data_IF_969921958910
#
_entry.id   IF_969921958910
#
_cell.length_a   1.000
_cell.length_b   1.000
_cell.length_c   1.000
_cell.angle_alpha   90.00
_cell.angle_beta   90.00
_cell.angle_gamma   90.00
#
_symmetry.space_group_name_H-M   'P 1'
#
loop_
_entity.id
_entity.type
_entity.pdbx_description
1 polymer ?
#
# COMPACT_ATOMS: atom_id res chain seq x y z
N UNK A 1 -8.77 -1.65 -5.87
CA UNK A 1 -8.23 -0.80 -4.82
C UNK A 1 -9.13 -0.67 -3.31
N UNK A 2 -10.40 0.52 -3.85
CA UNK A 2 -11.30 0.76 -2.63
C UNK A 2 -11.58 -0.48 -1.95
N UNK A 3 -11.99 -1.80 -2.62
CA UNK A 3 -12.18 -2.81 -1.80
C UNK A 3 -11.12 -3.56 -0.87
N UNK A 4 -9.91 -3.41 -1.41
CA UNK A 4 -8.64 -3.91 -0.79
C UNK A 4 -8.46 -3.18 0.49
N UNK A 5 -9.14 -1.95 0.10
CA UNK A 5 -8.64 -1.20 1.20
C UNK A 5 -9.16 -1.52 2.47
N UNK A 6 -10.65 -1.95 2.72
CA UNK A 6 -11.24 -2.09 3.69
C UNK A 6 -10.66 -3.40 4.01
N UNK A 7 -10.05 -4.71 3.38
CA UNK A 7 -9.70 -5.86 4.11
C UNK A 7 -8.20 -5.22 4.88
N UNK A 8 -8.10 -4.51 4.94
CA UNK A 8 -6.34 -3.81 5.36
C UNK A 8 -6.87 -2.85 6.46
N UNK A 9 -8.06 -1.55 6.37
CA UNK A 9 -7.89 -0.92 7.00
C UNK A 9 -8.93 -0.73 8.39
N UNK A 10 -9.99 -1.73 8.42
CA UNK A 10 -10.81 -2.00 9.19
C UNK A 10 -10.43 -2.89 10.16
N UNK A 11 -9.61 -3.49 9.86
CA UNK A 11 -8.87 -4.11 11.60
C UNK A 11 -8.52 -3.67 12.77
N UNK A 12 -7.84 -2.49 12.51
CA UNK A 12 -7.04 -1.54 12.94
C UNK A 12 -8.54 -0.30 13.79
N UNK A 13 -9.70 -0.48 12.80
CA UNK A 13 -10.50 0.64 13.65
C UNK A 13 -11.32 0.00 14.64
N UNK A 14 -11.30 -1.19 14.65
CA UNK A 14 -12.35 -2.43 15.16
C UNK A 14 -11.12 -3.14 16.42
N UNK A 15 -9.89 -2.88 16.61
CA UNK A 15 -9.21 -3.49 17.08
C UNK A 15 -9.67 -3.66 19.32
N UNK A 16 -9.88 -2.89 20.00
CA UNK A 16 -10.32 -2.47 20.85
C UNK A 16 -11.56 -3.47 21.26
N UNK A 17 -13.04 -3.13 20.26
CA UNK A 17 -14.19 -3.65 20.38
C UNK A 17 -13.82 -5.45 19.97
N UNK A 18 -13.10 -5.72 19.28
CA UNK A 18 -13.18 -7.02 18.98
C UNK A 18 -11.94 -7.79 19.86
N UNK A 19 -10.97 -7.24 21.28
CA UNK A 19 -10.20 -7.35 21.95
C UNK A 19 -11.35 -7.63 23.10
N UNK A 20 -12.56 -6.79 23.48
CA UNK A 20 -13.33 -6.80 24.49
C UNK A 20 -14.40 -7.99 24.19
N UNK A 21 -14.30 -8.46 22.88
CA UNK A 21 -15.70 -9.55 22.61
C UNK A 21 -15.15 -10.73 22.92
N UNK A 22 -13.76 -11.40 22.86
CA UNK A 22 -13.04 -12.20 23.00
C UNK A 22 -12.57 -12.28 24.93
N UNK A 23 -12.24 -13.88 24.93
CA UNK A 23 -11.35 -13.49 25.77
C UNK A 23 -12.12 -13.79 27.32
N UNK A 24 -12.92 -13.39 27.74
CA UNK A 24 -13.87 -13.65 28.54
C UNK A 24 -13.65 -12.26 29.69
N UNK A 25 -13.67 -12.16 31.13
CA UNK A 25 -13.30 -11.00 31.83
C UNK A 25 -12.63 -10.18 31.36
N UNK A 26 -11.13 -11.09 31.15
CA UNK A 26 -9.94 -9.89 30.34
C UNK A 26 -9.88 -9.72 29.10
N UNK A 27 -10.17 -10.25 28.28
CA UNK A 27 -10.97 -9.78 26.95
C UNK A 27 -9.57 -10.50 26.13
N UNK A 28 -8.62 -10.12 24.93
CA UNK A 28 -7.60 -10.30 24.45
C UNK A 28 -6.76 -9.70 24.59
N UNK A 29 -5.51 -9.96 24.86
CA UNK A 29 -4.40 -9.33 24.95
C UNK A 29 -3.22 -8.97 23.88
N UNK A 30 -2.59 -7.85 24.39
CA UNK A 30 -2.08 -6.92 23.35
C UNK A 30 -1.54 -8.03 22.19
N UNK A 31 -1.11 -9.47 22.20
CA UNK A 31 -0.13 -10.12 21.48
C UNK A 31 -1.04 -10.71 21.21
N UNK A 32 -2.24 -11.40 21.09
CA UNK A 32 -3.25 -11.93 20.53
C UNK A 32 -4.00 -10.78 19.16
N UNK A 33 -4.18 -9.62 19.72
CA UNK A 33 -4.72 -8.62 18.86
C UNK A 33 -3.31 -8.30 17.72
N UNK A 34 -2.45 -8.54 18.10
CA UNK A 34 -1.10 -8.45 17.28
C UNK A 34 -0.98 -9.21 16.46
N UNK A 35 -1.03 -10.77 16.83
CA UNK A 35 -1.31 -11.97 15.91
C UNK A 35 -2.57 -11.65 14.50
N UNK A 36 -3.24 -11.04 14.85
CA UNK A 36 -5.17 -11.08 13.85
C UNK A 36 -4.03 -10.11 13.11
N UNK A 37 -3.60 -9.25 13.37
CA UNK A 37 -2.85 -8.00 12.11
C UNK A 37 -1.88 -8.96 11.22
N UNK A 38 -1.39 -9.53 12.02
CA UNK A 38 0.25 -10.18 11.39
C UNK A 38 -0.54 -11.14 10.56
N UNK A 39 -1.67 -11.73 11.09
CA UNK A 39 -2.26 -13.23 10.16
C UNK A 39 -3.25 -12.52 8.66
N UNK A 40 -3.96 -11.54 9.33
CA UNK A 40 -4.34 -11.00 7.88
C UNK A 40 -3.15 -10.64 6.93
N UNK A 41 -2.12 -9.77 7.25
CA UNK A 41 -0.96 -9.12 6.45
C UNK A 41 -0.13 -11.14 5.69
N UNK A 42 -0.16 -11.98 6.80
CA UNK A 42 0.75 -13.51 5.93
C UNK A 42 -0.45 -13.48 4.76
N UNK A 43 -1.92 -13.51 5.21
CA UNK A 43 -2.41 -13.21 4.18
C UNK A 43 -2.64 -12.73 2.58
N UNK A 44 -2.66 -11.32 3.11
CA UNK A 44 -1.86 -10.59 1.69
C UNK A 44 -0.80 -10.85 1.00
N UNK A 45 0.39 -10.94 1.62
CA UNK A 45 1.88 -11.61 1.44
C UNK A 45 1.10 -13.08 0.50
N UNK A 46 0.59 -13.95 1.03
CA UNK A 46 0.30 -14.98 0.23
C UNK A 46 0.07 -14.64 -1.09
N UNK A 47 -1.18 -14.29 -0.70
CA UNK A 47 -2.01 -13.49 -2.22
C UNK A 47 -1.31 -13.10 -3.05
N UNK A 48 -0.52 -12.29 -2.74
CA UNK A 48 0.52 -11.53 -3.79
C UNK A 48 1.58 -12.67 -4.72
N UNK A 49 2.01 -13.77 -3.41
CA UNK A 49 2.92 -13.91 -4.54
C UNK A 49 2.78 -15.67 -4.86
N UNK A 50 1.38 -15.66 -4.77
CA UNK A 50 0.27 -17.17 -5.45
C UNK A 50 -0.36 -16.27 -6.45
N UNK A 51 -0.81 -15.09 -6.20
CA UNK A 51 -1.74 -14.78 -8.05
C UNK A 51 -1.26 -14.51 -9.04
N UNK A 52 0.25 -14.25 -8.49
CA UNK A 52 1.67 -13.53 -9.56
C UNK A 52 1.55 -14.34 -10.65
N UNK A 53 2.19 -15.11 -10.30
CA UNK A 53 2.57 -16.82 -11.70
C UNK A 53 1.06 -17.33 -11.88
N UNK A 54 0.16 -17.66 -11.03
CA UNK A 54 -1.26 -18.41 -11.75
C UNK A 54 -2.50 -17.10 -12.65
N UNK A 55 -1.88 -15.58 -12.52
CA UNK A 55 -2.69 -15.10 -13.49
C UNK A 55 -2.04 -15.17 -14.67
N UNK A 56 -0.75 -15.33 -14.86
CA UNK A 56 -0.15 -15.28 -16.17
C UNK A 56 -0.55 -16.34 -16.80
N UNK A 57 -0.89 -17.40 -15.90
CA UNK A 57 -1.19 -18.66 -16.34
C UNK A 57 -2.44 -19.06 -16.71
N UNK A 58 -3.19 -18.37 -16.07
CA UNK A 58 -5.20 -18.65 -15.87
C UNK A 58 -6.04 -17.30 -16.42
N UNK A 59 -5.32 -16.29 -16.50
CA UNK A 59 -5.90 -15.45 -16.62
C UNK A 59 -5.92 -14.07 -15.70
N UNK A 60 -5.81 -13.01 -15.61
CA UNK A 60 -6.55 -11.90 -14.29
C UNK A 60 -7.99 -11.72 -14.25
N UNK A 61 -8.76 -12.15 -15.34
CA UNK A 61 -10.00 -12.45 -14.68
C UNK A 61 -10.90 -12.92 -13.86
N UNK A 62 -10.00 -14.55 -13.49
CA UNK A 62 -10.45 -15.25 -12.70
C UNK A 62 -10.02 -14.70 -11.42
N UNK A 63 -8.31 -14.32 -11.29
CA UNK A 63 -8.12 -13.97 -10.18
C UNK A 63 -8.56 -12.12 -9.45
N UNK A 64 -9.03 -11.20 -10.60
CA UNK A 64 -10.24 -10.45 -9.87
C UNK A 64 -11.31 -10.83 -9.59
N UNK A 65 -12.20 -12.02 -10.00
CA UNK A 65 -13.35 -12.06 -9.34
C UNK A 65 -13.14 -12.83 -7.83
N UNK A 66 -11.74 -13.34 -7.76
CA UNK A 66 -11.74 -14.57 -6.80
C UNK A 66 -10.65 -13.60 -5.43
N UNK A 67 -10.78 -12.66 -5.88
CA UNK A 67 -9.94 -11.78 -5.04
C UNK A 67 -11.33 -11.08 -4.34
N UNK A 68 -12.22 -10.52 -4.93
CA UNK A 68 -13.45 -9.80 -4.27
C UNK A 68 -14.31 -10.97 -3.56
N UNK A 69 -14.49 -12.03 -4.35
CA UNK A 69 -15.03 -13.50 -3.36
C UNK A 69 -14.16 -13.42 -2.55
N UNK A 70 -12.77 -13.46 -2.33
CA UNK A 70 -12.28 -14.38 -0.83
C UNK A 70 -12.35 -12.75 -0.05
N UNK A 71 -12.68 -11.53 -0.23
CA UNK A 71 -12.83 -10.37 0.61
C UNK A 71 -14.03 -10.64 1.08
N UNK A 72 -14.84 -11.03 0.62
CA UNK A 72 -16.78 -11.08 0.37
C UNK A 72 -17.11 -11.94 1.60
N UNK A 73 -15.82 -12.98 1.43
CA UNK A 73 -16.17 -14.58 2.39
C UNK A 73 -15.47 -14.49 3.68
N UNK A 74 -14.25 -13.45 3.39
CA UNK A 74 -13.66 -12.60 4.36
C UNK A 74 -14.28 -11.82 5.54
N UNK A 75 -14.92 -11.54 5.31
CA UNK A 75 -16.07 -9.91 6.12
C UNK A 75 -16.81 -11.25 6.60
N UNK A 76 -17.65 -11.92 6.04
CA UNK A 76 -18.55 -12.32 6.36
C UNK A 76 -17.84 -13.19 7.79
N UNK A 77 -16.87 -14.02 6.93
CA UNK A 77 -16.13 -14.95 8.36
C UNK A 77 -15.66 -14.13 9.64
N UNK A 78 -15.62 -13.28 9.68
CA UNK A 78 -15.00 -12.32 10.59
C UNK A 78 -16.08 -11.73 11.09
N UNK A 79 -17.34 -11.57 10.78
CA UNK A 79 -18.99 -10.61 11.64
C UNK A 79 -19.69 -11.92 12.08
N UNK A 80 -19.05 -13.40 11.78
CA UNK A 80 -19.69 -14.60 12.14
C UNK A 80 -19.09 -15.23 13.03
N UNK A 81 -17.54 -14.68 13.49
CA UNK A 81 -16.84 -15.57 14.17
C UNK A 81 -17.00 -15.81 15.49
N UNK A 82 -17.47 -17.14 15.71
CA UNK A 82 -17.72 -17.68 17.14
C UNK A 82 -16.42 -17.60 18.19
N UNK A 83 -15.22 -17.87 17.61
CA UNK A 83 -14.05 -18.31 18.57
C UNK A 83 -12.94 -17.08 18.05
N UNK A 84 -11.73 -16.99 18.72
CA UNK A 84 -10.53 -16.24 18.41
C UNK A 84 -9.77 -16.90 16.99
N UNK A 85 -10.16 -18.17 17.39
CA UNK A 85 -9.50 -19.03 15.81
C UNK A 85 -9.96 -19.19 14.63
N UNK A 86 -11.13 -19.06 14.65
CA UNK A 86 -12.32 -18.79 13.45
C UNK A 86 -12.33 -17.29 13.16
N UNK A 87 -11.83 -16.23 14.01
CA UNK A 87 -11.43 -15.23 13.23
C UNK A 87 -10.54 -14.90 12.73
N UNK A 88 -9.12 -15.33 13.85
CA UNK A 88 -8.02 -15.22 12.85
C UNK A 88 -8.12 -15.50 11.18
N UNK A 89 -8.63 -17.17 11.13
CA UNK A 89 -8.92 -17.78 9.59
C UNK A 89 -9.63 -16.53 8.98
N UNK A 90 -10.68 -15.83 9.61
CA UNK A 90 -11.33 -14.83 8.47
C UNK A 90 -10.49 -14.03 8.29
N UNK A 91 -10.02 -13.13 9.22
CA UNK A 91 -8.87 -12.37 8.61
C UNK A 91 -7.81 -13.00 7.82
N UNK A 92 -7.12 -14.37 7.81
CA UNK A 92 -6.11 -14.42 6.65
C UNK A 92 -7.15 -14.64 5.51
N UNK A 93 -8.28 -15.04 5.55
CA UNK A 93 -9.48 -15.16 4.16
C UNK A 93 -9.30 -13.57 3.94
N UNK A 94 -9.60 -12.68 4.57
CA UNK A 94 -9.72 -11.10 4.13
C UNK A 94 -8.10 -10.64 3.82
N UNK A 95 -6.83 -10.98 4.35
CA UNK A 95 -5.84 -10.40 3.72
C UNK A 95 -5.54 -11.33 2.18
N UNK A 96 -6.11 -12.73 2.17
CA UNK A 96 -5.72 -13.27 0.80
C UNK A 96 -6.15 -12.84 -0.17
N UNK A 97 -7.63 -12.14 -0.11
CA UNK A 97 -8.29 -11.51 -1.13
C UNK A 97 -7.98 -10.22 -1.35
N UNK A 98 -7.57 -9.27 -0.15
CA UNK A 98 -6.75 -8.03 -0.62
C UNK A 98 -5.55 -8.55 -1.15
N UNK A 99 -4.80 -9.15 -0.68
CA UNK A 99 -3.32 -9.67 -1.84
C UNK A 99 -3.71 -10.05 -3.37
N UNK A 100 -4.57 -10.53 -3.30
CA UNK A 100 -4.96 -10.84 -4.69
C UNK A 100 -5.05 -9.99 -5.55
N UNK A 101 -5.93 -8.98 -5.02
CA UNK A 101 -6.65 -7.51 -5.51
C UNK A 101 -5.02 -6.67 -5.87
N UNK A 102 -4.50 -6.40 -4.62
CA UNK A 102 -3.62 -5.87 -4.72
C UNK A 102 -2.61 -6.20 -5.96
N UNK A 103 -1.97 -7.40 -6.29
CA UNK A 103 -1.68 -8.14 -7.48
C UNK A 103 -2.32 -7.85 -8.99
N UNK A 104 -3.08 -8.16 -8.98
CA UNK A 104 -3.79 -8.34 -10.57
C UNK A 104 -4.22 -7.30 -10.96
N UNK A 105 -4.81 -6.08 -9.92
CA UNK A 105 -5.27 -4.90 -10.76
C UNK A 105 -4.36 -3.82 -11.35
N UNK A 106 -2.93 -4.00 -10.53
CA UNK A 106 -2.13 -3.26 -11.08
C UNK A 106 -1.35 -3.59 -12.95
N UNK A 107 -1.21 -5.10 -13.13
CA UNK A 107 -0.92 -5.57 -14.26
C UNK A 107 -2.02 -5.01 -15.42
N UNK A 108 -3.50 -5.26 -15.22
CA UNK A 108 -4.54 -4.96 -15.37
C UNK A 108 -4.55 -3.40 -16.26
N UNK A 109 -4.66 -2.59 -15.03
CA UNK A 109 -4.48 -1.15 -15.45
C UNK A 109 -3.51 -0.71 -16.09
N UNK A 110 -2.25 -1.36 -16.16
CA UNK A 110 -1.32 -1.34 -16.79
C UNK A 110 -1.35 -2.03 -18.84
N UNK A 111 -1.87 -2.68 -18.67
CA UNK A 111 -1.75 -3.10 -19.75
C UNK A 111 -2.84 -2.55 -20.73
N UNK A 112 -4.44 -1.78 -19.93
CA UNK A 112 -5.52 -1.33 -20.62
C UNK A 112 -5.23 0.35 -20.93
N UNK A 113 -3.74 1.00 -20.55
CA UNK A 113 -3.29 2.04 -20.45
C UNK A 113 -1.67 2.04 -20.81
N UNK A 114 -1.24 1.46 -22.20
CA UNK A 114 -0.09 1.60 -22.65
C UNK A 114 1.07 2.59 -22.84
N UNK A 115 -0.10 3.81 -23.14
CA UNK A 115 0.35 4.95 -23.48
C UNK A 115 0.74 6.08 -22.06
N UNK A 116 -0.14 5.74 -20.84
CA UNK A 116 -0.35 6.58 -20.22
C UNK A 116 -0.20 5.92 -18.43
N UNK A 117 0.15 4.58 -18.20
CA UNK A 117 0.61 3.80 -16.99
C UNK A 117 1.20 4.76 -16.21
N UNK A 118 1.67 5.82 -15.79
CA UNK A 118 1.63 6.36 -14.57
C UNK A 118 0.68 7.21 -14.30
N UNK A 119 -0.24 8.07 -15.30
CA UNK A 119 -1.32 8.11 -14.68
C UNK A 119 -1.97 7.23 -14.36
N UNK A 120 -2.28 6.07 -15.29
CA UNK A 120 -3.53 5.65 -14.53
C UNK A 120 -2.99 4.52 -13.40
N UNK A 121 -1.43 4.58 -13.50
CA UNK A 121 -1.37 3.64 -12.17
C UNK A 121 -1.55 4.44 -10.33
N UNK A 122 -1.20 5.67 -10.94
CA UNK A 122 -1.73 7.10 -9.42
C UNK A 122 -3.13 7.06 -9.33
N UNK A 123 -3.95 6.88 -10.82
CA UNK A 123 -5.18 6.98 -10.66
C UNK A 123 -6.09 5.88 -9.89
N UNK A 124 -5.35 4.95 -10.12
CA UNK A 124 -5.70 3.67 -9.90
C UNK A 124 -5.17 3.26 -8.05
N UNK A 125 -4.05 3.63 -7.29
CA UNK A 125 -3.68 3.71 -5.85
C UNK A 125 -4.01 4.69 -5.33
N UNK A 126 -4.27 5.66 -5.87
CA UNK A 126 -5.50 6.80 -5.33
C UNK A 126 -6.99 6.43 -4.08
N UNK A 127 -7.49 5.54 -5.53
CA UNK A 127 -8.63 4.77 -4.89
C UNK A 127 -8.41 3.83 -3.58
N UNK A 128 -7.45 3.29 -3.31
CA UNK A 128 -6.63 2.68 -2.18
C UNK A 128 -7.03 3.88 -0.79
N UNK A 129 -6.44 4.78 -1.44
CA UNK A 129 -6.49 6.19 -0.21
C UNK A 129 -8.01 6.78 0.62
N UNK A 130 -8.64 6.52 -1.04
CA UNK A 130 -10.00 7.37 -0.87
C UNK A 130 -10.94 5.96 -0.36
N UNK A 131 -10.71 4.36 -0.71
CA UNK A 131 -11.93 3.74 0.34
C UNK A 131 -10.90 3.31 1.76
N UNK A 132 -9.59 3.94 2.03
CA UNK A 132 -9.46 3.46 3.45
C UNK A 132 -9.89 4.46 3.88
N UNK A 133 -9.96 6.19 3.47
CA UNK A 133 -10.49 7.18 4.44
C UNK A 133 -12.30 6.65 4.84
N UNK A 134 -12.80 5.80 3.49
CA UNK A 134 -13.96 5.33 3.73
C UNK A 134 -14.22 4.33 4.72
N UNK A 135 -13.77 3.63 4.36
CA UNK A 135 -13.26 2.48 5.75
C UNK A 135 -13.46 2.90 7.19
N UNK A 136 -12.35 3.76 7.05
CA UNK A 136 -12.06 3.99 8.64
C UNK A 136 -13.68 5.13 9.06
N UNK A 137 -13.92 5.71 7.98
CA UNK A 137 -14.76 6.83 8.78
C UNK A 137 -16.67 5.87 8.90
N UNK A 138 -16.67 5.39 7.72
CA UNK A 138 -17.27 4.48 8.21
C UNK A 138 -17.45 3.51 9.14
N UNK A 139 -16.18 2.60 9.83
CA UNK A 139 -16.24 2.22 10.80
C UNK A 139 -16.15 2.91 12.22
N UNK A 140 -15.52 3.95 11.98
CA UNK A 140 -15.55 4.89 13.38
C UNK A 140 -17.03 5.21 13.87
N UNK A 141 -17.79 6.01 12.97
CA UNK A 141 -19.23 6.65 12.70
C UNK A 141 -19.73 5.42 13.38
N UNK A 142 -19.96 4.22 12.78
CA UNK A 142 -20.61 3.18 13.15
C UNK A 142 -20.60 2.72 14.93
N UNK A 143 -19.36 2.72 15.34
CA UNK A 143 -18.93 2.65 15.86
C UNK A 143 -18.97 3.73 17.08
N UNK A 144 -19.67 4.54 16.91
CA UNK A 144 -19.69 6.04 17.94
C UNK A 144 -20.98 5.99 18.02
N UNK A 145 -22.10 5.07 17.01
CA UNK A 145 -23.38 5.57 17.24
C UNK A 145 -23.76 3.56 17.49
N UNK A 146 -22.61 2.75 18.42
CA UNK A 146 -22.86 2.05 19.19
C UNK A 146 -23.52 0.90 18.65
N UNK A 147 -23.10 1.00 17.28
CA UNK A 147 -23.19 -0.54 16.29
C UNK A 147 -22.13 -1.62 16.70
N UNK A 148 -22.66 -2.58 16.54
CA UNK A 148 -21.89 -3.64 17.14
C UNK A 148 -20.79 -3.57 15.43
N UNK A 149 -19.13 -4.11 16.10
CA UNK A 149 -18.28 -4.37 15.05
C UNK A 149 -18.23 -5.56 13.94
N UNK A 150 -19.04 -6.16 14.64
CA UNK A 150 -19.17 -7.35 13.54
C UNK A 150 -20.68 -6.63 12.68
N UNK A 151 -21.22 -6.32 12.65
CA UNK A 151 -22.31 -5.35 11.96
C UNK A 151 -21.06 -4.29 10.66
N UNK A 152 -20.50 -3.75 11.31
CA UNK A 152 -19.29 -2.64 10.67
C UNK A 152 -18.79 -3.75 9.58
N UNK A 153 -18.67 -4.98 10.06
CA UNK A 153 -17.95 -5.64 8.85
C UNK A 153 -18.49 -6.28 7.29
N UNK A 154 -20.17 -6.33 7.73
CA UNK A 154 -21.13 -6.45 7.24
C UNK A 154 -21.55 -5.29 6.19
N UNK A 155 -21.69 -4.27 6.39
CA UNK A 155 -21.86 -2.97 6.22
C UNK A 155 -21.17 -2.44 4.76
N UNK A 156 -19.55 -2.95 4.63
CA UNK A 156 -18.66 -2.79 3.48
C UNK A 156 -18.74 -4.16 2.92
N UNK A 157 -19.61 -5.00 3.39
CA UNK A 157 -19.29 -6.38 2.25
C UNK A 157 -20.53 -6.08 0.96
N UNK A 158 -20.96 -5.15 0.79
CA UNK A 158 -22.36 -5.09 -0.78
C UNK A 158 -20.66 -4.46 -1.83
N UNK A 159 -19.90 -3.53 -1.29
CA UNK A 159 -18.66 -2.77 -2.29
C UNK A 159 -18.20 -4.47 -2.81
N UNK A 160 -17.72 -5.31 -1.99
CA UNK A 160 -16.31 -6.12 -2.87
C UNK A 160 -17.65 -7.08 -3.35
N UNK A 161 -18.83 -7.56 -2.86
CA UNK A 161 -19.62 -8.12 -3.69
C UNK A 161 -20.28 -7.95 -5.14
N UNK A 162 -20.79 -6.32 -5.26
CA UNK A 162 -21.12 -5.59 -6.03
C UNK A 162 -19.61 -5.43 -7.12
N UNK A 163 -18.61 -5.83 -7.00
CA UNK A 163 -17.63 -5.79 -7.98
C UNK A 163 -17.09 -7.11 -8.50
N UNK A 164 -17.77 -7.92 -7.48
CA UNK A 164 -17.56 -9.63 -7.79
C UNK A 164 -18.43 -9.57 -9.59
N UNK A 165 -19.99 -9.01 -9.19
CA UNK A 165 -20.46 -9.19 -10.11
C UNK A 165 -20.20 -8.26 -11.12
N UNK A 166 -20.20 -7.02 -11.23
CA UNK A 166 -19.34 -6.30 -12.30
C UNK A 166 -18.16 -6.58 -13.00
N UNK A 167 -17.31 -7.37 -12.50
CA UNK A 167 -15.75 -7.81 -12.92
C UNK A 167 -16.53 -8.80 -14.04
N UNK A 168 -17.40 -10.21 -12.99
CA UNK A 168 -18.03 -11.19 -13.81
C UNK A 168 -18.60 -10.67 -15.50
N UNK A 169 -19.21 -9.46 -15.69
CA UNK A 169 -19.42 -8.78 -16.88
C UNK A 169 -18.94 -8.35 -18.09
N UNK A 170 -17.48 -7.71 -17.39
CA UNK A 170 -17.00 -6.91 -18.46
C UNK A 170 -15.43 -7.69 -18.69
N UNK A 171 -15.15 -7.40 -19.88
CA UNK A 171 -14.37 -8.24 -20.32
C UNK A 171 -12.84 -7.71 -19.54
N UNK A 172 -11.99 -8.55 -19.38
CA UNK A 172 -10.67 -8.32 -19.37
C UNK A 172 -9.42 -8.31 -20.37
N UNK A 173 -8.31 -7.47 -20.06
CA UNK A 173 -7.36 -7.36 -21.11
C UNK A 173 -6.41 -9.45 -21.19
N UNK A 174 -5.78 -9.92 -21.75
CA UNK A 174 -4.97 -10.77 -21.87
C UNK A 174 -3.88 -9.83 -21.23
N UNK A 175 -2.99 -10.81 -20.19
CA UNK A 175 -2.02 -10.09 -19.50
C UNK A 175 -0.34 -9.93 -20.57
N UNK A 176 -0.63 -11.06 -21.09
CA UNK A 176 0.10 -11.69 -21.80
C UNK A 176 0.36 -12.78 -22.64
N UNK A 177 0.55 -13.08 -23.48
CA UNK A 177 0.11 -14.20 -23.97
C UNK A 177 1.52 -15.12 -23.68
N UNK A 178 1.47 -16.37 -23.32
CA UNK A 178 2.57 -17.44 -23.28
C UNK A 178 3.89 -17.51 -24.57
N UNK A 179 3.63 -17.09 -25.75
CA UNK A 179 4.50 -17.02 -26.59
C UNK A 179 5.15 -15.89 -26.16
N UNK A 180 4.79 -14.31 -26.05
CA UNK A 180 5.46 -12.97 -25.98
C UNK A 180 6.24 -12.67 -24.48
N UNK A 181 5.84 -14.07 -23.41
CA UNK A 181 5.80 -13.13 -22.27
C UNK A 181 7.61 -13.54 -22.22
N UNK A 182 8.36 -12.43 -20.96
CA UNK A 182 9.90 -12.74 -20.75
C UNK A 182 9.47 -13.42 -19.69
N UNK A 183 10.60 -14.91 -19.21
CA UNK A 183 10.58 -15.38 -18.47
C UNK A 183 11.14 -14.82 -16.86
N UNK A 184 10.47 -14.91 -15.96
CA UNK A 184 10.67 -13.83 -14.87
C UNK A 184 11.47 -13.94 -14.18
N UNK A 185 12.54 -15.03 -14.41
CA UNK A 185 13.92 -15.40 -14.24
C UNK A 185 15.05 -14.94 -14.94
N UNK A 186 14.53 -14.52 -16.13
CA UNK A 186 15.58 -13.39 -16.75
C UNK A 186 15.36 -11.94 -16.63
N UNK A 187 14.02 -11.26 -16.44
CA UNK A 187 13.81 -10.38 -15.80
C UNK A 187 14.65 -10.30 -14.15
N UNK A 188 14.50 -10.99 -13.32
CA UNK A 188 15.30 -10.65 -12.05
C UNK A 188 16.84 -10.65 -12.63
N UNK A 189 17.50 -11.48 -13.30
CA UNK A 189 18.84 -11.36 -13.35
C UNK A 189 19.18 -10.20 -14.09
N UNK A 190 17.99 -8.86 -14.65
CA UNK A 190 18.58 -7.44 -15.33
C UNK A 190 18.97 -6.42 -13.75
N UNK A 191 20.12 -6.22 -13.75
CA UNK A 191 20.71 -5.12 -12.49
C UNK A 191 19.50 -4.47 -12.48
N UNK A 192 18.52 -3.78 -13.88
CA UNK A 192 17.80 -2.56 -13.58
C UNK A 192 16.49 -2.93 -12.75
N UNK A 193 16.39 -3.68 -13.03
CA UNK A 193 15.24 -5.18 -12.37
C UNK A 193 15.42 -5.19 -10.80
N UNK A 194 16.85 -5.34 -10.44
CA UNK A 194 17.02 -5.57 -9.41
C UNK A 194 17.22 -4.41 -8.00
N UNK A 195 17.61 -2.83 -9.08
CA UNK A 195 17.23 -1.75 -8.42
C UNK A 195 15.87 -1.28 -8.34
N UNK A 196 14.74 -1.49 -9.19
CA UNK A 196 13.71 -1.57 -9.10
C UNK A 196 12.83 -1.89 -7.55
N UNK A 197 13.16 -3.66 -7.30
CA UNK A 197 12.91 -4.21 -6.54
C UNK A 197 13.72 -3.63 -5.06
N UNK A 198 14.62 -3.27 -5.45
CA UNK A 198 15.22 -2.28 -4.03
C UNK A 198 14.66 -0.68 -3.72
N UNK A 199 14.31 -0.14 -4.94
CA UNK A 199 13.50 1.03 -5.08
C UNK A 199 12.08 1.06 -4.37
N UNK A 200 10.97 -0.15 -4.75
CA UNK A 200 9.78 -0.49 -4.52
C UNK A 200 9.99 -0.65 -2.91
N UNK A 201 10.46 -1.40 -2.51
CA UNK A 201 10.97 -1.45 -0.82
C UNK A 201 11.29 -0.33 -0.25
N UNK A 202 11.94 0.71 -0.88
CA UNK A 202 12.15 1.81 -0.17
C UNK A 202 10.54 2.81 -0.32
N UNK A 203 10.15 2.41 -1.67
CA UNK A 203 8.85 3.07 -1.56
C UNK A 203 7.27 2.98 -0.55
N UNK A 204 7.84 1.33 -0.50
CA UNK A 204 6.93 0.95 0.57
C UNK A 204 7.39 1.57 2.28
N UNK A 205 8.64 1.08 2.27
CA UNK A 205 9.18 1.95 3.68
C UNK A 205 9.21 3.59 3.59
N UNK A 206 8.82 4.24 2.48
CA UNK A 206 8.75 5.42 3.05
C UNK A 206 7.08 5.68 3.67
N UNK A 207 6.04 4.93 3.08
CA UNK A 207 4.81 5.17 2.63
C UNK A 207 4.59 4.12 4.49
N UNK A 208 4.47 3.31 4.40
CA UNK A 208 3.96 2.68 6.04
C UNK A 208 4.89 2.89 7.00
N UNK A 209 6.12 3.20 7.01
CA UNK A 209 6.77 3.65 8.09
C UNK A 209 6.52 4.54 8.73
N UNK A 210 6.15 5.60 8.43
CA UNK A 210 5.89 6.62 9.14
C UNK A 210 4.16 6.23 9.25
N UNK A 211 3.71 5.84 8.43
CA UNK A 211 1.96 5.97 8.39
C UNK A 211 1.60 5.03 10.30
N UNK A 212 2.26 4.24 10.42
CA UNK A 212 2.16 3.48 10.95
C UNK A 212 2.05 4.11 12.67
N UNK A 213 3.40 4.55 12.38
CA UNK A 213 3.74 5.20 13.96
C UNK A 213 2.96 6.54 14.18
N UNK A 214 2.84 7.14 13.24
CA UNK A 214 2.01 8.70 12.90
C UNK A 214 1.09 8.67 14.27
N UNK A 215 0.08 8.15 14.57
CA UNK A 215 -0.86 8.35 15.74
C UNK A 215 0.35 8.42 16.92
N UNK A 216 0.73 7.26 17.20
CA UNK A 216 1.17 6.82 18.46
C UNK A 216 2.76 8.43 19.08
N UNK A 217 3.24 8.17 17.54
CA UNK A 217 4.20 9.73 17.60
C UNK A 217 3.44 11.18 18.03
N UNK A 218 2.22 11.33 17.42
CA UNK A 218 1.53 12.58 17.62
C UNK A 218 1.29 12.93 19.53
N UNK A 219 0.85 11.49 19.94
CA UNK A 219 0.25 11.54 21.26
C UNK A 219 1.76 11.14 22.17
N UNK A 220 2.35 10.36 22.28
CA UNK A 220 3.16 10.23 23.20
C UNK A 220 4.99 11.44 23.01
N UNK A 221 5.24 11.71 21.74
CA UNK A 221 5.83 12.35 21.97
C UNK A 221 5.77 13.82 21.63
N UNK A 222 4.63 14.03 20.88
CA UNK A 222 4.25 15.37 20.21
C UNK A 222 2.89 15.88 21.22
N UNK A 223 2.67 15.28 22.62
CA UNK A 223 1.82 15.38 23.50
C UNK A 223 0.37 15.61 22.81
N UNK A 224 0.03 15.75 22.46
CA UNK A 224 -1.79 15.53 21.89
C UNK A 224 -2.45 14.77 22.09
N UNK A 225 -3.44 15.20 22.50
CA UNK A 225 -4.83 14.11 22.68
C UNK A 225 -5.14 12.77 21.76
N UNK A 226 -5.47 11.83 21.70
CA UNK A 226 -5.69 10.52 21.34
C UNK A 226 -5.86 11.06 20.20
N UNK A 227 -7.50 11.56 19.83
CA UNK A 227 -8.15 11.95 18.41
C UNK A 227 -6.85 12.64 17.42
N UNK A 228 -6.00 13.64 17.80
CA UNK A 228 -5.43 14.32 17.19
C UNK A 228 -4.48 13.14 16.52
N UNK A 229 -4.02 11.96 16.89
CA UNK A 229 -3.63 10.97 16.49
C UNK A 229 -4.29 10.15 14.95
N UNK A 230 -5.21 9.95 15.14
CA UNK A 230 -6.12 9.67 14.05
C UNK A 230 -6.43 10.36 13.21
N UNK A 231 -6.83 11.70 13.77
CA UNK A 231 -6.96 12.67 12.58
C UNK A 231 -5.41 13.25 11.74
N UNK A 232 -4.56 12.94 12.44
CA UNK A 232 -3.11 13.18 11.48
C UNK A 232 -2.81 11.64 10.76
N UNK A 233 -3.62 10.16 10.98
CA UNK A 233 -3.75 9.46 9.87
C UNK A 233 -4.62 9.62 8.92
N UNK A 234 -5.44 10.19 9.19
CA UNK A 234 -6.83 10.58 8.42
C UNK A 234 -6.41 11.68 7.73
N UNK A 235 -5.71 12.73 7.56
CA UNK A 235 -5.27 13.66 7.37
C UNK A 235 -4.07 13.23 6.24
N UNK A 236 -3.23 12.58 6.67
CA UNK A 236 -1.86 11.93 5.95
C UNK A 236 -2.35 11.17 4.51
N UNK A 237 -3.25 9.97 4.60
CA UNK A 237 -4.26 9.25 3.92
C UNK A 237 -4.68 10.23 2.76
N UNK A 238 -5.58 11.65 3.25
CA UNK A 238 -5.91 12.25 2.34
C UNK A 238 -5.19 13.09 1.67
N UNK A 239 -3.81 13.64 2.08
CA UNK A 239 -2.77 14.24 1.18
C UNK A 239 -2.04 13.20 0.56
N UNK A 240 -1.78 11.64 0.53
CA UNK A 240 -1.40 10.78 -0.14
C UNK A 240 -2.51 10.44 -0.85
N UNK A 241 -3.82 10.79 -1.10
CA UNK A 241 -4.80 10.51 -2.17
C UNK A 241 -4.78 11.83 -3.16
N UNK A 242 -4.53 12.59 -2.27
CA UNK A 242 -4.47 14.47 -3.58
C UNK A 242 -3.15 14.39 -4.15
N UNK A 243 -1.78 13.81 -3.09
CA UNK A 243 -0.62 13.70 -4.35
C UNK A 243 -0.63 12.59 -5.44
N UNK A 244 -0.85 11.45 -4.99
CA UNK A 244 -1.59 10.30 -6.26
C UNK A 244 -2.40 11.14 -7.44
N UNK A 245 -3.38 11.85 -7.12
CA UNK A 245 -4.52 12.31 -8.26
C UNK A 245 -3.55 13.27 -8.86
N UNK A 246 -2.93 13.84 -8.08
CA UNK A 246 -2.29 14.91 -8.86
C UNK A 246 -1.21 14.92 -9.97
N UNK A 247 -0.58 13.67 -9.38
CA UNK A 247 0.41 12.82 -10.64
C UNK A 247 -0.86 12.42 -11.47
N UNK A 248 -1.57 11.36 -10.77
CA UNK A 248 -2.44 11.10 -12.00
C UNK A 248 -3.05 12.00 -13.30
N UNK A 249 -3.60 13.31 -12.87
CA UNK A 249 -3.85 13.88 -13.65
C UNK A 249 -2.75 15.11 -14.86
N UNK A 250 -1.47 14.77 -14.31
CA UNK A 250 -0.45 15.24 -14.68
C UNK A 250 0.08 14.52 -15.67
N UNK A 251 -0.19 13.29 -16.02
CA UNK A 251 -0.17 12.14 -16.87
C UNK A 251 1.02 12.79 -17.61
N UNK A 252 0.94 12.45 -18.65
CA UNK A 252 2.25 12.23 -19.66
C UNK A 252 3.02 13.48 -19.39
N UNK A 253 2.68 14.59 -19.15
CA UNK A 253 3.40 16.31 -19.26
C UNK A 253 4.58 15.98 -18.15
N UNK A 254 4.82 15.13 -17.66
CA UNK A 254 5.76 15.06 -16.28
C UNK A 254 6.68 13.60 -16.45
N UNK A 255 8.11 14.02 -16.50
CA UNK A 255 8.77 12.66 -16.56
C UNK A 255 8.96 12.29 -15.10
N UNK A 256 8.71 10.76 -15.27
CA UNK A 256 8.16 9.88 -14.03
C UNK A 256 9.33 10.05 -13.11
N UNK A 257 10.50 9.64 -13.76
CA UNK A 257 12.19 9.78 -12.72
C UNK A 257 12.06 11.22 -11.91
N UNK A 258 11.41 12.61 -12.59
CA UNK A 258 11.78 13.80 -12.33
C UNK A 258 10.79 13.67 -11.04
N UNK A 259 9.56 13.46 -11.02
CA UNK A 259 8.71 13.20 -9.87
C UNK A 259 9.15 12.64 -9.03
N UNK A 260 9.59 10.91 -9.05
CA UNK A 260 10.08 10.35 -7.97
C UNK A 260 10.83 10.87 -7.07
N UNK A 261 12.30 11.36 -7.66
CA UNK A 261 13.10 12.07 -7.64
C UNK A 261 13.21 13.14 -6.35
N UNK A 262 12.08 13.98 -6.91
CA UNK A 262 11.96 15.09 -6.21
C UNK A 262 10.35 15.54 -5.17
N UNK A 263 9.82 14.02 -5.34
CA UNK A 263 9.28 13.46 -4.21
C UNK A 263 9.80 12.65 -3.03
N UNK A 264 10.80 11.90 -3.71
CA UNK A 264 11.23 11.51 -2.47
C UNK A 264 12.33 12.56 -1.80
N UNK A 265 13.17 13.28 -2.16
CA UNK A 265 14.00 14.43 -1.53
C UNK A 265 12.68 15.24 -0.87
N UNK A 266 11.49 15.78 -1.04
CA UNK A 266 10.61 16.29 -0.49
C UNK A 266 10.66 15.51 0.81
N UNK A 267 10.22 13.86 0.79
CA UNK A 267 9.76 13.33 1.85
C UNK A 267 10.81 13.09 2.80
N UNK A 268 12.16 12.87 2.64
CA UNK A 268 13.31 13.40 3.24
C UNK A 268 13.16 14.58 3.77
N UNK A 269 12.92 15.28 3.18
CA UNK A 269 13.09 16.84 4.24
C UNK A 269 12.14 16.78 5.30
N UNK A 270 10.74 16.58 4.55
CA UNK A 270 9.52 16.71 5.47
C UNK A 270 9.61 15.91 6.81
N UNK A 271 10.30 14.38 6.25
CA UNK A 271 10.71 13.36 7.49
C UNK A 271 11.24 13.76 8.37
N UNK A 272 12.19 14.30 8.01
CA UNK A 272 13.22 14.85 9.22
C UNK A 272 12.76 16.01 9.88
N UNK A 273 12.47 16.98 9.16
CA UNK A 273 11.43 17.93 9.61
C UNK A 273 10.29 17.85 10.71
N UNK A 274 10.02 16.95 10.77
CA UNK A 274 8.82 15.99 11.17
C UNK A 274 9.12 15.46 12.78
N UNK A 275 9.92 14.92 12.57
CA UNK A 275 10.84 14.29 13.59
C UNK A 275 11.72 15.21 14.22
N UNK A 276 12.15 15.98 14.24
CA UNK A 276 13.13 16.73 14.88
C UNK A 276 12.91 18.51 15.07
N UNK A 277 11.67 18.83 14.23
CA UNK A 277 11.27 20.38 14.85
C UNK A 277 10.86 20.06 16.05
N UNK A 278 11.26 21.34 17.08
CA UNK A 278 10.68 21.42 18.33
C UNK A 278 9.10 21.85 18.69
N UNK A 279 8.91 22.32 17.61
CA UNK A 279 7.44 23.01 17.82
C UNK A 279 6.40 21.72 16.87
N UNK A 280 5.57 21.28 18.61
CA UNK A 280 4.87 19.70 18.05
C UNK A 280 4.19 20.15 16.83
N UNK A 281 3.00 20.96 16.76
CA UNK A 281 2.13 21.35 15.24
C UNK A 281 2.68 21.35 14.13
N UNK A 282 4.02 22.12 14.16
CA UNK A 282 4.71 21.82 12.75
C UNK A 282 5.47 20.34 12.67
N UNK A 283 5.95 19.65 13.43
CA UNK A 283 6.11 18.54 13.45
C UNK A 283 5.13 17.88 12.69
N UNK A 284 3.93 17.86 13.36
CA UNK A 284 2.77 17.16 13.19
C UNK A 284 2.65 17.61 11.85
N UNK A 285 2.32 18.33 11.16
CA UNK A 285 2.35 19.45 9.51
C UNK A 285 3.18 18.77 8.81
N UNK A 286 3.94 18.86 9.29
CA UNK A 286 5.11 18.17 8.19
C UNK A 286 5.13 16.33 8.30
N UNK A 287 4.96 15.98 9.28
CA UNK A 287 4.42 14.57 9.11
C UNK A 287 3.33 13.96 8.20
N UNK A 288 2.10 14.94 8.15
CA UNK A 288 1.09 14.38 7.31
C UNK A 288 1.59 14.69 5.81
N UNK A 289 2.39 15.89 5.34
CA UNK A 289 2.95 16.03 4.33
C UNK A 289 3.99 15.84 3.86
N UNK A 290 3.89 14.32 4.83
CA UNK A 290 5.23 13.33 3.85
C UNK A 290 4.02 12.13 3.56
N UNK A 291 2.88 12.04 3.77
CA UNK A 291 1.90 11.22 2.90
C UNK A 291 1.37 11.79 1.52
N UNK A 292 1.67 13.28 1.36
CA UNK A 292 1.83 14.03 -0.17
C UNK A 292 2.63 13.61 -1.01
N UNK A 293 3.89 13.90 -0.31
CA UNK A 293 5.33 13.71 -0.78
C UNK A 293 5.34 12.16 -1.72
N UNK A 294 5.30 11.51 -0.60
CA UNK A 294 5.56 10.19 -0.69
C UNK A 294 4.52 9.30 -1.54
N UNK A 295 3.64 9.71 -1.86
CA UNK A 295 2.40 9.82 -2.47
C UNK A 295 2.63 8.41 -3.79
N UNK A 296 3.25 9.52 -4.64
CA UNK A 296 3.86 8.88 -5.94
C UNK A 296 5.00 7.56 -6.40
N UNK A 297 5.33 7.61 -5.21
CA UNK A 297 6.79 6.59 -5.38
C UNK A 297 6.08 5.29 -5.61
N UNK A 298 5.77 4.53 -5.15
CA UNK A 298 5.06 3.39 -5.52
C UNK A 298 4.34 2.75 -6.67
N UNK A 299 3.26 3.69 -7.16
CA UNK A 299 2.66 3.26 -8.27
C UNK A 299 3.58 4.17 -9.48
N UNK A 300 4.26 5.22 -9.27
CA UNK A 300 4.52 5.69 -10.49
C UNK A 300 5.92 4.17 -10.70
N UNK A 301 6.53 3.93 -9.85
CA UNK A 301 7.59 2.85 -10.06
C UNK A 301 7.18 1.53 -10.32
N UNK A 302 5.19 1.01 -10.39
CA UNK A 302 5.37 0.00 -11.10
C UNK A 302 5.02 0.44 -12.34
N UNK A 303 4.77 1.74 -12.87
CA UNK A 303 4.70 2.02 -14.21
C UNK A 303 5.79 2.38 -15.11
N UNK A 304 6.84 2.82 -14.92
CA UNK A 304 7.89 3.28 -15.39
C UNK A 304 8.49 1.33 -15.21
N UNK A 305 8.46 0.58 -14.02
CA UNK A 305 9.22 -1.26 -14.78
C UNK A 305 8.42 -1.71 -15.79
N UNK A 306 6.78 -1.47 -15.81
CA UNK A 306 6.28 -1.91 -16.95
C UNK A 306 6.36 -1.23 -18.46
N UNK A 307 6.37 0.12 -18.56
CA UNK A 307 7.21 0.69 -19.28
C UNK A 307 8.56 0.12 -20.05
N UNK A 308 9.08 -0.21 -18.95
CA UNK A 308 10.82 -1.26 -19.21
C UNK A 308 10.38 -2.84 -19.87
N UNK A 309 9.47 -2.80 -19.13
CA UNK A 309 9.32 -4.47 -19.65
C UNK A 309 7.83 -5.09 -19.85
N UNK A 310 7.23 -4.57 -20.89
CA UNK A 310 5.79 -4.91 -21.37
C UNK A 310 5.51 -6.20 -21.16
N UNK A 311 6.26 -7.41 -21.79
CA UNK A 311 5.85 -8.68 -21.28
C UNK A 311 6.66 -9.02 -20.17
N UNK A 312 6.53 -8.55 -19.61
CA UNK A 312 6.82 -9.23 -17.85
C UNK A 312 5.80 -9.65 -16.67
N UNK A 313 4.76 -9.51 -17.33
CA UNK A 313 3.75 -10.46 -16.76
C UNK A 313 3.30 -10.28 -15.29
N UNK A 314 2.35 -10.73 -14.66
CA UNK A 314 1.85 -10.90 -13.44
C UNK A 314 3.00 -11.05 -12.51
N UNK A 315 4.08 -12.15 -12.37
CA UNK A 315 4.84 -12.59 -11.72
C UNK A 315 5.70 -11.44 -11.39
N UNK A 316 6.29 -10.03 -12.49
CA UNK A 316 7.22 -9.60 -12.28
C UNK A 316 6.40 -8.42 -11.23
N UNK A 317 5.25 -8.10 -11.38
CA UNK A 317 4.11 -7.10 -10.80
C UNK A 317 4.08 -7.53 -9.26
N UNK A 318 4.09 -9.35 -9.14
CA UNK A 318 4.34 -9.86 -8.09
C UNK A 318 5.24 -9.71 -7.08
N UNK A 319 6.79 -9.85 -7.39
CA UNK A 319 7.78 -9.66 -7.24
C UNK A 319 7.97 -8.35 -6.50
N UNK A 320 7.34 -6.86 -7.83
CA UNK A 320 7.77 -6.04 -6.86
C UNK A 320 6.44 -5.58 -6.06
N UNK A 321 5.63 -5.93 -6.02
CA UNK A 321 4.49 -5.84 -4.84
C UNK A 321 4.93 -6.49 -3.67
N UNK A 322 5.26 -7.96 -3.70
CA UNK A 322 5.97 -8.43 -2.76
C UNK A 322 7.11 -7.78 -1.74
N UNK A 323 8.14 -7.27 -2.82
CA UNK A 323 9.44 -6.15 -1.87
C UNK A 323 8.89 -5.51 -1.81
N UNK A 324 7.74 -4.37 -2.18
CA UNK A 324 7.78 -3.31 -1.57
C UNK A 324 6.71 -3.74 -0.36
N UNK A 325 5.77 -4.11 0.01
CA UNK A 325 5.29 -5.06 1.09
C UNK A 325 6.64 -5.00 2.04
N UNK A 326 7.25 -5.74 1.68
CA UNK A 326 8.31 -6.29 2.50
C UNK A 326 8.80 -4.60 3.12
N UNK A 327 9.43 -3.54 2.61
CA UNK A 327 9.48 -2.67 3.15
C UNK A 327 8.42 -1.91 4.00
N UNK A 328 7.71 -2.34 3.43
CA UNK A 328 6.11 -1.76 4.64
C UNK A 328 6.38 -2.08 5.81
N UNK A 329 6.58 -3.72 5.64
CA UNK A 329 6.95 -4.55 6.97
C UNK A 329 8.12 -3.99 7.65
N UNK A 330 9.14 -4.31 7.24
CA UNK A 330 10.62 -4.07 8.38
C UNK A 330 11.04 -2.43 8.40
N UNK A 331 10.44 -1.43 8.08
CA UNK A 331 10.59 -0.05 8.59
C UNK A 331 9.74 0.53 9.74
N UNK A 332 8.30 -0.15 9.95
CA UNK A 332 7.54 0.14 11.19
C UNK A 332 8.70 -0.57 12.11
N UNK A 333 8.82 -1.98 12.11
CA UNK A 333 9.58 -2.57 13.03
C UNK A 333 10.64 -2.27 13.27
N UNK A 334 11.83 -1.50 12.39
CA UNK A 334 12.98 -0.82 13.00
C UNK A 334 12.53 0.62 13.75
N UNK A 335 11.91 1.38 13.18
CA UNK A 335 11.32 2.54 13.78
C UNK A 335 10.57 2.06 15.79
N UNK A 336 9.60 0.78 15.81
CA UNK A 336 9.62 0.60 17.32
C UNK A 336 10.94 0.44 17.75
N UNK A 337 11.83 -0.62 16.96
CA UNK A 337 13.21 -1.06 17.89
C UNK A 337 14.50 0.06 18.41
N UNK A 338 14.00 1.24 17.40
CA UNK A 338 15.01 2.44 17.81
C UNK A 338 14.43 3.17 18.31
N UNK A 339 12.90 2.78 18.46
CA UNK A 339 11.66 4.33 19.87
C UNK A 339 12.02 3.72 20.72
N UNK A 340 12.11 2.25 20.73
CA UNK A 340 12.61 1.35 22.42
C UNK A 340 14.04 2.11 22.75
N UNK A 341 14.52 2.03 22.42
CA UNK A 341 15.95 2.24 22.87
C UNK A 341 16.86 4.22 22.43
N UNK A 342 16.14 4.62 21.57
CA UNK A 342 16.37 6.15 21.64
C UNK A 342 15.55 6.84 21.61
N UNK A 343 14.58 6.94 21.61
CA UNK A 343 12.88 7.46 21.35
C UNK A 343 12.69 7.36 20.13
N UNK A 344 10.99 7.77 19.99
CA UNK A 344 10.33 7.96 18.47
C UNK A 344 10.77 8.94 18.08
N UNK A 345 11.32 9.89 18.17
CA UNK A 345 12.19 10.61 17.12
C UNK A 345 12.87 10.36 16.23
N UNK A 346 14.05 9.61 16.90
CA UNK A 346 15.22 8.73 16.13
C UNK A 346 14.62 7.86 15.23
N UNK A 347 13.69 6.88 15.92
CA UNK A 347 13.13 5.91 15.06
C UNK A 347 12.24 6.22 13.53
N UNK A 348 11.67 7.49 13.57
CA UNK A 348 10.52 8.07 12.66
C UNK A 348 12.02 8.75 11.93
N UNK A 349 12.94 9.40 12.17
CA UNK A 349 13.91 9.98 11.51
C UNK A 349 14.72 8.83 10.75
N UNK A 350 14.71 7.89 11.20
CA UNK A 350 15.50 6.90 10.33
C UNK A 350 14.32 6.49 8.78
N UNK A 351 13.29 6.51 9.13
CA UNK A 351 12.24 6.55 7.93
C UNK A 351 12.84 7.40 6.77
N UNK A 352 13.60 8.78 6.94
CA UNK A 352 14.12 9.22 6.32
C UNK A 352 15.24 8.79 5.02
N UNK A 353 15.74 7.67 6.14
CA UNK A 353 16.85 6.95 5.09
C UNK A 353 15.70 6.57 3.73
N UNK A 354 14.46 5.78 3.93
CA UNK A 354 13.85 4.82 2.69
C UNK A 354 13.71 5.94 1.54
N UNK A 355 12.98 7.45 1.58
CA UNK A 355 13.07 7.84 0.77
C UNK A 355 14.39 8.36 -0.11
N UNK A 356 15.35 8.59 0.74
CA UNK A 356 16.77 8.66 0.21
C UNK A 356 17.56 7.49 -0.62
N UNK A 357 17.22 6.49 -0.33
CA UNK A 357 17.53 5.59 -0.85
C UNK A 357 17.17 5.28 -1.92
N UNK A 358 15.53 5.66 -2.10
CA UNK A 358 14.80 5.69 -3.42
C UNK A 358 15.22 6.76 -4.17
N UNK A 359 15.83 7.49 -3.75
CA UNK A 359 16.43 8.94 -4.53
C UNK A 359 17.42 8.58 -5.65
N UNK A 360 18.43 7.76 -4.69
CA UNK A 360 19.50 6.91 -4.97
C UNK A 360 18.96 6.64 -6.38
N UNK A 361 18.26 5.12 -6.01
CA UNK A 361 17.93 3.73 -6.77
C UNK A 361 17.21 4.90 -8.15
N UNK A 362 16.36 5.71 -8.14
CA UNK A 362 15.87 6.12 -9.39
C UNK A 362 17.30 7.18 -10.02
N UNK A 363 17.55 7.85 -9.44
CA UNK A 363 18.95 8.17 -9.71
C UNK A 363 19.58 7.16 -10.93
N UNK A 364 20.15 6.34 -10.66
CA UNK A 364 20.89 4.83 -11.12
C UNK A 364 19.76 4.42 -12.10
N UNK A 365 18.77 4.21 -12.22
CA UNK A 365 17.42 3.96 -13.35
C UNK A 365 17.13 4.31 -14.45
N UNK A 366 17.86 5.96 -13.94
CA UNK A 366 17.79 6.94 -14.94
C UNK A 366 18.09 6.26 -16.68
N UNK A 367 17.63 6.50 -17.68
CA UNK A 367 18.18 5.97 -18.86
C UNK A 367 19.80 6.65 -19.22
N UNK A 368 20.66 6.60 -19.52
CA UNK A 368 21.81 7.40 -20.06
C UNK A 368 21.13 8.70 -20.51
N UNK A 369 21.62 9.74 -20.52
CA UNK A 369 21.41 10.58 -21.80
C UNK A 369 22.39 10.08 -23.08
N UNK A 370 20.88 9.97 -24.04
CA UNK A 370 21.82 9.72 -25.20
C UNK A 370 22.80 11.26 -25.35
N UNK A 371 24.07 10.64 -25.66
CA UNK A 371 25.03 11.94 -26.37
C UNK A 371 24.25 12.53 -27.73
N UNK A 372 24.06 14.02 -27.33
CA UNK A 372 23.09 13.91 -28.95
C UNK A 372 24.41 14.10 -29.75
N UNK A 373 24.39 13.23 -30.93
CA UNK A 373 25.21 13.19 -31.82
C UNK A 373 25.51 14.57 -32.22
N UNK A 374 27.06 14.73 -32.30
CA UNK A 374 28.04 15.73 -32.54
C UNK A 374 28.52 15.50 -34.15
N UNK A 375 26.95 15.98 -34.77
CA UNK A 375 26.92 15.69 -36.15
C UNK A 375 25.49 16.55 -36.70
N UNK A 376 26.46 17.73 -36.74
CA UNK A 376 26.20 18.54 -37.89
C UNK A 376 26.44 20.14 -37.88
N UNK A 377 27.57 20.31 -37.26
CA UNK A 377 28.42 21.51 -37.79
C UNK A 377 29.45 21.30 -38.74
N UNK A 378 29.31 21.16 -40.19
CA UNK A 378 30.28 21.01 -41.17
C UNK A 378 29.44 22.28 -41.94
#
# INVERSE_FOLDING_TARGET
MGALAIGINLLPVCLTTIGHSYGGAHGLDEEQLGRLGGIAFFGVVIGILVCGPLADRFGAKLFALGGNALLSLGLVLVATSPTYLFLAFGFFILGLGAGVLDMVLSPVVAALNPERRSSAMNWLHSFYCVGAVVTVLVGSSALHFGLSWRLIFLLLLPLPAALTIAFARLPFPDLVTDLSRTPFLVILRQPWFVLALCAIFCGGATELGLAQWLPAYAQTTLGFAPWVGGLALLTFSLAMAIGRMAIGMAGTRVNPYHVMISASLGSVLVMLLGAFLPQPAVALVCCILAGLTGSCLWPTLLAVTADRYPHGGGSMFAALAGMGNAGGIMMPWLVGLIGDHAGLRLGLGLCAGAPFGMAVLVVLMRPARQALPLAAVA
#
